data_IF_751121302489
#
_entry.id   IF_751121302489
#
_cell.length_a   1.000
_cell.length_b   1.000
_cell.length_c   1.000
_cell.angle_alpha   90.00
_cell.angle_beta   90.00
_cell.angle_gamma   90.00
#
_symmetry.space_group_name_H-M   'P 1'
#
loop_
_entity.id
_entity.type
_entity.pdbx_description
1 polymer ?
#
# COMPACT_ATOMS: atom_id res chain seq x y z
N UNK A 1 9.33 32.64 58.28
CA UNK A 1 10.24 31.99 56.83
C UNK A 1 9.70 31.07 55.65
N UNK A 2 9.12 31.82 54.66
CA UNK A 2 9.12 30.53 53.62
C UNK A 2 9.31 31.10 52.36
N UNK A 3 10.07 30.48 51.56
CA UNK A 3 10.94 30.73 50.51
C UNK A 3 10.28 30.81 48.99
N UNK A 4 10.84 32.13 48.97
CA UNK A 4 10.35 32.55 47.55
C UNK A 4 10.49 32.53 46.02
N UNK A 5 11.21 31.36 46.25
CA UNK A 5 12.12 31.19 45.06
C UNK A 5 11.15 30.03 44.01
N UNK A 6 9.58 29.66 43.92
CA UNK A 6 9.34 28.18 42.92
C UNK A 6 7.84 29.19 42.31
N UNK A 7 8.36 30.48 41.62
CA UNK A 7 7.13 30.99 40.89
C UNK A 7 8.35 31.73 39.90
N UNK A 8 9.38 31.25 39.43
CA UNK A 8 10.19 32.34 38.12
C UNK A 8 10.12 31.34 36.47
N UNK A 9 9.31 30.27 36.91
CA UNK A 9 9.75 29.66 35.27
C UNK A 9 8.37 29.38 34.30
N UNK A 10 7.17 29.28 34.98
CA UNK A 10 5.61 29.61 34.50
C UNK A 10 5.53 31.02 33.65
N UNK A 11 6.15 32.68 33.85
CA UNK A 11 6.32 33.86 33.18
C UNK A 11 7.41 33.54 31.74
N UNK A 12 8.29 33.20 32.17
CA UNK A 12 8.84 32.67 31.08
C UNK A 12 8.31 31.79 29.97
N UNK A 13 7.52 30.54 30.07
CA UNK A 13 7.60 29.47 29.49
C UNK A 13 5.84 30.25 28.63
N UNK A 14 5.19 30.91 28.98
CA UNK A 14 3.92 31.37 28.93
C UNK A 14 4.22 32.66 27.55
N UNK A 15 5.22 33.47 27.96
CA UNK A 15 5.67 34.56 26.97
C UNK A 15 6.37 33.72 25.41
N UNK A 16 7.31 32.72 25.62
CA UNK A 16 7.34 31.86 24.68
C UNK A 16 6.27 31.03 23.48
N UNK A 17 5.81 30.75 24.43
CA UNK A 17 4.40 29.84 24.02
C UNK A 17 3.55 31.43 22.97
N UNK A 18 3.37 32.45 23.32
CA UNK A 18 2.83 33.52 22.62
C UNK A 18 4.11 34.09 21.73
N UNK A 19 5.00 33.64 21.97
CA UNK A 19 5.96 34.11 20.81
C UNK A 19 5.77 32.97 19.32
N UNK A 20 5.77 31.58 19.84
CA UNK A 20 6.09 30.91 18.61
C UNK A 20 4.66 30.77 18.61
N UNK A 21 3.36 31.06 19.06
CA UNK A 21 1.79 31.22 18.33
C UNK A 21 1.87 31.92 17.41
N UNK A 22 2.25 33.32 18.12
CA UNK A 22 2.39 34.66 16.75
C UNK A 22 3.15 34.51 15.74
N UNK A 23 4.61 33.91 15.43
CA UNK A 23 5.56 33.69 14.82
C UNK A 23 4.43 32.31 13.74
N UNK A 24 3.92 31.75 14.17
CA UNK A 24 3.23 30.55 13.76
C UNK A 24 1.93 31.33 12.61
N UNK A 25 1.30 32.19 13.44
CA UNK A 25 0.19 33.40 12.91
C UNK A 25 0.30 34.14 11.67
N UNK A 26 1.81 35.14 11.31
CA UNK A 26 2.29 35.54 10.32
C UNK A 26 3.31 35.07 9.72
N UNK A 27 3.85 33.88 9.51
CA UNK A 27 4.28 33.42 8.06
C UNK A 27 3.21 33.16 7.40
N UNK A 28 3.14 33.72 6.55
CA UNK A 28 2.63 32.92 5.32
C UNK A 28 2.78 31.92 4.54
N UNK A 29 1.60 30.75 5.33
CA UNK A 29 2.18 29.27 5.06
C UNK A 29 2.13 29.51 3.43
N UNK A 30 3.31 29.67 3.00
CA UNK A 30 3.68 29.14 1.34
C UNK A 30 4.25 27.85 1.10
N UNK A 31 3.90 26.56 1.35
CA UNK A 31 4.40 25.55 1.68
C UNK A 31 3.98 24.08 1.77
N UNK A 32 2.85 24.08 2.43
CA UNK A 32 2.11 22.87 2.71
C UNK A 32 0.89 22.93 1.82
N UNK A 33 1.91 21.62 0.39
CA UNK A 33 0.71 21.29 0.05
C UNK A 33 -0.19 20.44 0.65
N UNK A 34 -1.54 21.10 0.61
CA UNK A 34 -2.85 20.34 1.28
C UNK A 34 -2.76 18.83 0.52
N UNK A 35 -2.50 17.76 1.13
CA UNK A 35 -1.99 16.70 0.58
C UNK A 35 -3.89 16.35 0.31
N UNK A 36 -4.10 16.05 -1.30
CA UNK A 36 -5.75 16.25 -1.48
C UNK A 36 -5.92 14.94 -0.85
N UNK A 37 -7.31 15.38 -0.20
CA UNK A 37 -7.81 14.36 0.64
C UNK A 37 -8.06 12.99 -0.08
N UNK A 38 -6.84 12.10 0.46
CA UNK A 38 -6.84 11.09 -0.03
C UNK A 38 -8.06 9.83 0.31
N UNK A 39 -9.00 10.04 -0.69
CA UNK A 39 -9.70 9.30 -0.61
C UNK A 39 -9.67 7.87 -0.10
N UNK A 40 -9.86 7.15 1.29
CA UNK A 40 -9.58 5.75 1.64
C UNK A 40 -7.92 5.35 1.37
N UNK A 41 -6.80 6.67 1.92
CA UNK A 41 -5.61 6.50 2.15
C UNK A 41 -5.18 5.65 0.83
N UNK A 42 -5.21 5.42 -0.46
CA UNK A 42 -4.32 4.84 -1.21
C UNK A 42 -4.43 6.05 -2.30
N UNK A 43 -3.38 6.44 -3.34
CA UNK A 43 -2.99 6.77 -4.17
C UNK A 43 -2.96 5.94 -5.99
N UNK A 44 -2.97 7.31 -6.78
CA UNK A 44 -3.20 6.34 -8.11
C UNK A 44 -1.42 5.70 -8.32
N UNK A 45 -0.28 6.21 -7.47
CA UNK A 45 0.76 5.69 -7.46
C UNK A 45 0.72 4.00 -7.15
N UNK A 46 0.06 4.36 -6.17
CA UNK A 46 0.33 2.89 -4.87
C UNK A 46 -0.82 1.77 -5.66
N UNK A 47 -1.48 2.16 -6.51
CA UNK A 47 -2.74 1.67 -7.39
C UNK A 47 -1.23 0.70 -8.61
N UNK A 48 -0.83 1.91 -9.42
CA UNK A 48 0.17 1.39 -10.18
C UNK A 48 1.51 0.51 -9.56
N UNK A 49 1.68 0.75 -8.32
CA UNK A 49 2.93 -0.06 -7.69
C UNK A 49 2.61 -1.43 -7.43
N UNK A 50 1.10 -1.35 -6.94
CA UNK A 50 0.69 -2.63 -6.83
C UNK A 50 0.46 -3.42 -8.42
N UNK A 51 0.22 -2.85 -9.56
CA UNK A 51 -0.46 -3.68 -10.18
C UNK A 51 1.16 -4.09 -11.26
N UNK A 52 2.47 -3.64 -10.93
CA UNK A 52 3.00 -3.43 -11.39
C UNK A 52 4.08 -4.64 -10.70
N UNK A 53 4.07 -5.26 -9.30
CA UNK A 53 4.01 -6.05 -8.55
C UNK A 53 4.25 -7.66 -9.28
N UNK A 54 5.57 -7.89 -9.36
CA UNK A 54 5.43 -9.85 -10.29
C UNK A 54 4.48 -10.15 -9.85
N UNK A 55 3.57 -11.28 -10.28
CA UNK A 55 2.30 -12.20 -10.06
C UNK A 55 3.35 -13.59 -9.29
N UNK A 56 4.55 -13.55 -10.28
CA UNK A 56 4.81 -14.73 -10.33
C UNK A 56 5.47 -15.05 -8.24
N UNK A 57 6.08 -13.46 -7.68
CA UNK A 57 5.88 -13.33 -6.13
C UNK A 57 4.67 -12.99 -5.46
N UNK A 58 3.49 -13.34 -6.12
CA UNK A 58 2.19 -13.23 -5.38
C UNK A 58 2.11 -14.54 -5.48
N UNK A 59 2.59 -15.69 -5.80
CA UNK A 59 2.14 -17.45 -6.19
C UNK A 59 3.04 -18.12 -4.86
N UNK A 60 1.84 -18.48 -4.41
CA UNK A 60 1.99 -19.95 -3.17
C UNK A 60 3.09 -21.27 -3.95
N UNK A 61 2.62 -21.64 -5.09
CA UNK A 61 2.38 -22.71 -5.42
C UNK A 61 4.15 -22.81 -6.42
N UNK A 62 4.55 -24.07 -6.96
CA UNK A 62 5.10 -24.52 -7.72
C UNK A 62 5.32 -23.88 -9.34
N UNK A 63 5.94 -22.91 -9.69
CA UNK A 63 6.07 -22.62 -10.74
C UNK A 63 6.92 -23.09 -12.08
N UNK A 64 6.10 -24.03 -12.92
CA UNK A 64 7.74 -24.11 -14.04
C UNK A 64 7.72 -22.65 -15.32
N UNK A 65 8.87 -22.70 -15.41
CA UNK A 65 9.16 -21.73 -16.76
C UNK A 65 8.95 -22.51 -18.17
N UNK A 66 8.53 -21.86 -18.85
CA UNK A 66 8.38 -21.89 -20.30
C UNK A 66 8.46 -21.13 -21.05
N UNK A 67 9.37 -20.77 -21.61
CA UNK A 67 9.62 -19.53 -22.35
C UNK A 67 9.45 -18.56 -22.03
N UNK A 68 8.53 -17.41 -21.96
CA UNK A 68 8.39 -16.22 -21.74
C UNK A 68 7.11 -15.91 -20.57
N UNK A 69 6.79 -17.17 -20.08
CA UNK A 69 5.82 -16.97 -19.47
C UNK A 69 6.20 -18.34 -17.96
N UNK A 70 5.39 -18.60 -17.27
CA UNK A 70 5.31 -19.55 -16.49
C UNK A 70 3.88 -20.22 -16.08
N UNK A 71 4.20 -21.27 -15.94
CA UNK A 71 3.10 -22.41 -15.85
C UNK A 71 3.13 -23.21 -14.16
N UNK A 72 1.53 -23.18 -14.04
CA UNK A 72 1.59 -23.82 -12.37
C UNK A 72 -0.32 -24.51 -12.19
N UNK A 73 -0.31 -25.08 -11.34
CA UNK A 73 -1.53 -25.60 -10.94
C UNK A 73 -2.46 -24.23 -10.22
N UNK A 74 -3.89 -24.10 -10.63
CA UNK A 74 -4.40 -23.03 -10.55
C UNK A 74 -5.12 -22.90 -9.12
N UNK A 75 -4.75 -21.28 -8.34
CA UNK A 75 -5.07 -21.52 -7.20
C UNK A 75 -6.65 -21.34 -6.70
N UNK A 76 -7.31 -21.54 -7.78
CA UNK A 76 -8.78 -21.33 -7.69
C UNK A 76 -9.70 -22.00 -8.07
N UNK A 77 -9.34 -22.90 -8.34
CA UNK A 77 -10.43 -24.52 -9.03
C UNK A 77 -9.17 -25.36 -8.52
N UNK A 78 -9.83 -26.59 -8.21
CA UNK A 78 -8.93 -27.77 -7.94
C UNK A 78 -8.81 -28.85 -9.43
N UNK A 79 -7.37 -29.26 -9.50
CA UNK A 79 -6.81 -29.58 -10.79
C UNK A 79 -5.72 -30.40 -10.43
N UNK A 80 -5.70 -31.30 -11.41
CA UNK A 80 -4.49 -32.18 -11.83
C UNK A 80 -3.18 -31.63 -12.53
N UNK A 81 -3.62 -30.96 -13.52
CA UNK A 81 -2.75 -30.34 -14.43
C UNK A 81 -2.50 -29.02 -14.96
N UNK A 82 -1.36 -28.47 -15.07
CA UNK A 82 -1.37 -27.08 -14.76
C UNK A 82 -1.95 -26.44 -15.97
N UNK A 83 -3.18 -25.65 -15.68
CA UNK A 83 -3.93 -24.74 -16.41
C UNK A 83 -3.35 -23.06 -16.33
N UNK A 84 -2.48 -22.79 -15.02
CA UNK A 84 -2.50 -21.49 -14.69
C UNK A 84 -1.59 -20.97 -15.36
N UNK A 85 -1.52 -19.44 -16.15
CA UNK A 85 -0.30 -19.06 -16.96
C UNK A 85 -0.30 -18.21 -16.49
N UNK A 86 1.39 -17.65 -15.76
CA UNK A 86 1.74 -16.33 -16.22
C UNK A 86 2.23 -15.72 -16.65
N UNK A 87 2.07 -14.85 -17.83
CA UNK A 87 2.58 -13.82 -18.70
C UNK A 87 3.42 -12.73 -18.36
N UNK A 88 4.60 -13.07 -17.97
CA UNK A 88 5.73 -11.92 -17.54
C UNK A 88 5.65 -10.46 -18.36
N UNK A 89 5.46 -10.85 -19.71
CA UNK A 89 5.71 -9.70 -20.11
C UNK A 89 4.54 -8.48 -20.17
N UNK A 90 3.59 -9.13 -19.54
CA UNK A 90 2.28 -8.16 -19.77
C UNK A 90 1.91 -7.88 -17.63
N UNK A 91 3.08 -9.20 -17.69
CA UNK A 91 2.20 -8.97 -15.81
C UNK A 91 0.61 -9.33 -15.48
N UNK A 92 0.39 -9.97 -16.43
CA UNK A 92 -1.55 -10.70 -16.19
C UNK A 92 -0.98 -12.29 -16.25
N UNK A 93 -2.30 -12.81 -15.93
CA UNK A 93 -2.42 -14.30 -15.43
C UNK A 93 -3.47 -14.47 -16.22
N UNK A 94 -3.49 -15.83 -16.29
CA UNK A 94 -4.74 -16.67 -16.68
C UNK A 94 -4.89 -17.84 -16.89
N UNK A 95 -6.16 -18.97 -16.34
CA UNK A 95 -6.16 -19.98 -16.14
C UNK A 95 -7.19 -20.21 -17.08
N UNK A 96 -6.75 -21.19 -17.96
CA UNK A 96 -7.36 -22.06 -18.70
C UNK A 96 -8.47 -22.78 -18.50
N UNK A 97 -7.95 -23.73 -17.21
CA UNK A 97 -9.23 -24.66 -16.56
C UNK A 97 -10.49 -23.81 -15.49
N UNK A 98 -10.12 -22.65 -15.77
CA UNK A 98 -11.45 -22.13 -15.20
C UNK A 98 -12.17 -20.80 -15.38
N UNK A 99 -11.35 -20.29 -16.76
CA UNK A 99 -11.55 -19.41 -17.90
C UNK A 99 -11.10 -18.02 -16.94
N UNK A 100 -10.26 -17.84 -15.69
CA UNK A 100 -10.17 -16.44 -14.60
C UNK A 100 -9.03 -16.24 -15.41
N UNK A 101 -8.63 -14.58 -15.19
CA UNK A 101 -7.50 -14.11 -15.15
C UNK A 101 -7.31 -12.55 -15.15
N UNK A 102 -6.51 -11.69 -15.21
CA UNK A 102 -6.04 -10.54 -14.64
C UNK A 102 -5.29 -10.18 -14.37
N UNK A 103 -4.91 -9.02 -13.78
CA UNK A 103 -3.55 -8.57 -13.09
C UNK A 103 -3.00 -8.60 -11.42
N UNK A 104 -1.60 -8.51 -11.28
CA UNK A 104 -1.68 -8.83 -10.29
C UNK A 104 -2.61 -8.29 -8.89
N UNK A 105 -3.48 -7.21 -8.52
CA UNK A 105 -4.35 -6.67 -8.26
C UNK A 105 -5.21 -7.86 -7.83
N UNK A 106 -6.15 -8.08 -8.98
CA UNK A 106 -6.64 -9.23 -9.13
C UNK A 106 -6.78 -10.28 -8.94
N UNK A 107 -5.23 -11.01 -9.15
CA UNK A 107 -5.24 -12.06 -8.75
C UNK A 107 -4.72 -11.94 -6.79
N UNK A 108 -4.40 -11.58 -6.06
CA UNK A 108 -4.01 -11.27 -4.87
C UNK A 108 -5.33 -10.91 -4.20
N UNK A 109 -6.44 -10.00 -4.74
CA UNK A 109 -7.87 -10.16 -4.51
C UNK A 109 -8.18 -11.66 -4.43
N UNK A 110 -8.33 -12.26 -5.60
CA UNK A 110 -8.99 -13.40 -5.24
C UNK A 110 -8.40 -14.63 -4.68
N UNK A 111 -7.13 -14.36 -4.25
CA UNK A 111 -6.40 -15.65 -3.88
C UNK A 111 -6.43 -15.04 -2.03
N UNK A 112 -6.39 -13.78 -1.70
CA UNK A 112 -7.11 -13.83 -0.54
C UNK A 112 -8.29 -13.53 0.15
N UNK A 113 -9.29 -13.42 -1.17
CA UNK A 113 -10.69 -12.96 -0.98
C UNK A 113 -11.13 -11.57 -0.05
N UNK A 114 -10.30 -10.64 -0.93
CA UNK A 114 -10.08 -9.35 -0.19
C UNK A 114 -10.38 -8.19 -1.12
N UNK A 115 -10.85 -7.32 -0.87
CA UNK A 115 -11.60 -6.61 -1.49
C UNK A 115 -10.05 -5.27 -2.19
N UNK A 116 -10.70 -4.68 -3.15
CA UNK A 116 -9.27 -4.16 -3.97
C UNK A 116 -8.60 -3.28 -3.32
N UNK A 117 -9.11 -1.83 -2.17
CA UNK A 117 -8.43 -1.10 -1.62
C UNK A 117 -7.09 -2.45 -0.64
N UNK A 118 -7.90 -2.96 0.13
CA UNK A 118 -7.30 -3.65 0.78
C UNK A 118 -6.04 -4.37 0.44
N UNK A 119 -6.29 -4.89 -0.79
CA UNK A 119 -5.37 -5.68 -1.57
C UNK A 119 -3.96 -4.81 -2.33
N UNK A 120 -4.43 -3.49 -2.21
CA UNK A 120 -3.09 -2.33 -2.79
C UNK A 120 -2.88 -2.49 -1.31
N UNK A 121 -3.33 -2.29 -0.29
CA UNK A 121 -2.65 -1.93 0.97
C UNK A 121 -1.72 -3.14 1.03
N UNK A 122 -2.38 -4.10 1.27
CA UNK A 122 -1.27 -5.72 1.46
C UNK A 122 -0.05 -5.97 0.69
N UNK A 123 -0.19 -5.39 -0.36
CA UNK A 123 0.96 -5.85 -1.62
C UNK A 123 1.87 -4.63 -1.48
N UNK A 124 1.65 -3.21 -1.03
CA UNK A 124 2.40 -2.55 -0.58
C UNK A 124 2.98 -2.22 0.44
N UNK A 125 2.18 -2.66 2.02
CA UNK A 125 2.96 -2.46 2.99
C UNK A 125 3.37 -3.86 3.61
N UNK A 126 2.82 -4.92 3.43
CA UNK A 126 3.10 -6.26 3.43
C UNK A 126 2.48 -6.86 5.23
N UNK A 127 1.80 -5.75 5.74
CA UNK A 127 1.01 -6.21 6.98
C UNK A 127 0.19 -7.10 7.12
N UNK A 128 0.38 -8.44 7.20
CA UNK A 128 -0.39 -9.49 7.47
C UNK A 128 -1.42 -9.46 8.63
#
# INVERSE_FOLDING_TARGET
EMDVAYYSEYFVIDKWIKYWINLHDTAKWKGFKKEEPVKNGVTDEDIQSAKDTPIEDLYEGNLRRTGHRYVGLCPFHEEKTGSFFIFTNKNTWHCFGCNEGGDAISFYMKSKEIDFLEAVRRIKYGRS
#
